data_IF_130490990906
#
_entry.id   IF_130490990906
#
_cell.length_a   1.000
_cell.length_b   1.000
_cell.length_c   1.000
_cell.angle_alpha   90.00
_cell.angle_beta   90.00
_cell.angle_gamma   90.00
#
_symmetry.space_group_name_H-M   'P 1'
#
loop_
_entity.id
_entity.type
_entity.pdbx_description
1 polymer ?
#
# COMPACT_ATOMS: atom_id res chain seq x y z
N UNK A 1 -8.57 32.14 0.10
CA UNK A 1 -8.23 31.06 0.52
C UNK A 1 -7.49 29.79 1.60
N UNK A 2 -7.29 29.47 2.53
CA UNK A 2 -6.31 28.88 3.12
C UNK A 2 -6.00 28.28 2.95
N UNK A 3 -4.87 27.93 2.18
CA UNK A 3 -4.20 26.30 1.93
C UNK A 3 -3.90 25.81 3.47
N UNK A 4 -5.27 24.57 3.66
CA UNK A 4 -4.83 24.14 4.43
C UNK A 4 -3.07 23.11 4.44
N UNK A 5 -2.18 23.71 4.98
CA UNK A 5 -0.35 22.79 5.34
C UNK A 5 -0.85 21.65 4.85
N UNK A 6 0.08 21.26 3.71
CA UNK A 6 0.24 19.71 3.26
C UNK A 6 0.67 18.64 4.36
N UNK A 7 0.00 18.15 4.96
CA UNK A 7 0.32 17.35 6.37
C UNK A 7 1.20 16.23 5.79
N UNK A 8 2.61 16.64 6.33
CA UNK A 8 3.38 15.77 5.87
C UNK A 8 3.62 14.77 6.95
N UNK A 9 2.78 13.52 6.80
CA UNK A 9 2.47 12.52 7.84
C UNK A 9 2.69 11.35 7.13
N UNK A 10 3.57 10.37 7.62
CA UNK A 10 3.06 9.13 7.15
C UNK A 10 1.86 8.23 7.53
N UNK A 11 1.39 7.61 6.34
CA UNK A 11 0.18 7.01 7.25
C UNK A 11 0.51 5.29 7.42
N UNK A 12 0.06 4.38 8.57
CA UNK A 12 0.37 3.15 8.62
C UNK A 12 -0.76 2.54 8.94
N UNK A 13 -1.12 1.53 8.30
CA UNK A 13 -2.49 0.38 8.92
C UNK A 13 -2.07 -1.09 8.80
N UNK A 14 -2.41 -1.84 9.95
CA UNK A 14 -2.18 -2.96 10.39
C UNK A 14 -3.34 -3.93 9.59
N UNK A 15 -3.39 -4.75 8.94
CA UNK A 15 -4.43 -5.88 8.14
C UNK A 15 -3.90 -7.20 8.35
N UNK A 16 -4.89 -7.95 7.49
CA UNK A 16 -4.56 -9.02 7.50
C UNK A 16 -3.64 -9.64 6.17
N UNK A 17 -2.94 -10.56 6.41
CA UNK A 17 -1.75 -11.00 4.79
C UNK A 17 -2.63 -11.21 3.96
N UNK A 18 -1.81 -10.82 2.78
CA UNK A 18 -2.50 -10.82 1.36
C UNK A 18 -3.71 -10.09 1.13
N UNK A 19 -4.20 -9.41 2.39
CA UNK A 19 -5.34 -8.45 1.74
C UNK A 19 -4.80 -6.77 1.42
N UNK A 20 -5.90 -6.18 0.49
CA UNK A 20 -5.47 -4.76 0.30
C UNK A 20 -5.14 -4.49 1.28
N UNK A 21 -4.37 -3.28 1.60
CA UNK A 21 -4.01 -1.95 2.69
C UNK A 21 -4.62 -0.83 2.89
N UNK A 22 -5.99 -0.98 3.32
CA UNK A 22 -7.41 0.50 3.36
C UNK A 22 -6.77 1.51 3.73
N UNK A 23 -5.61 2.35 3.46
CA UNK A 23 -5.34 3.21 3.99
C UNK A 23 -6.09 4.32 4.12
N UNK A 24 -7.49 4.54 3.16
CA UNK A 24 -8.22 5.46 3.79
C UNK A 24 -9.04 5.49 5.11
N UNK A 25 -9.29 4.21 5.32
CA UNK A 25 -10.16 3.44 6.03
C UNK A 25 -9.88 3.38 7.67
N UNK A 26 -8.52 2.97 7.78
CA UNK A 26 -8.09 2.14 8.44
C UNK A 26 -6.56 2.63 8.66
N UNK A 27 -6.08 3.44 8.08
CA UNK A 27 -4.81 4.18 7.99
C UNK A 27 -4.48 5.51 9.17
N UNK A 28 -3.43 5.04 9.84
CA UNK A 28 -3.47 5.52 11.25
C UNK A 28 -2.22 6.79 10.58
N UNK A 29 -2.37 7.85 11.26
CA UNK A 29 -1.37 9.06 10.95
C UNK A 29 -0.22 9.12 11.87
N UNK A 30 1.21 8.71 11.44
CA UNK A 30 2.13 8.59 12.52
C UNK A 30 3.02 10.15 12.33
N UNK A 31 3.32 10.85 13.53
CA UNK A 31 3.64 11.83 13.74
C UNK A 31 5.52 12.32 13.56
N UNK A 32 5.55 13.02 12.68
CA UNK A 32 7.24 13.06 12.29
C UNK A 32 7.99 13.75 13.44
N UNK A 33 9.25 13.31 13.49
CA UNK A 33 9.81 13.79 14.48
C UNK A 33 9.53 13.28 16.09
N UNK A 34 8.79 12.37 16.14
CA UNK A 34 8.03 11.68 17.50
C UNK A 34 8.38 10.41 17.32
N UNK A 35 8.57 9.30 18.74
CA UNK A 35 7.90 8.45 18.71
C UNK A 35 6.50 7.51 18.43
N UNK A 36 6.08 6.87 17.67
CA UNK A 36 4.96 6.44 17.71
C UNK A 36 4.62 4.57 17.62
N UNK A 37 4.58 4.74 19.20
CA UNK A 37 3.99 2.95 19.23
C UNK A 37 2.62 2.73 19.68
N UNK A 38 2.85 2.12 17.77
CA UNK A 38 1.22 1.46 17.63
C UNK A 38 1.29 -0.15 18.30
N UNK A 39 0.30 -0.25 19.64
CA UNK A 39 -0.02 -1.44 20.28
C UNK A 39 -1.50 -1.64 19.71
N UNK A 40 -1.34 -3.22 18.97
CA UNK A 40 -2.97 -3.31 18.63
C UNK A 40 -3.26 -4.76 19.31
N UNK A 41 -4.37 -5.53 18.86
CA UNK A 41 -5.19 -6.33 19.66
C UNK A 41 -5.88 -7.07 17.95
N UNK A 42 -5.63 -7.85 17.78
CA UNK A 42 -6.55 -8.91 16.79
C UNK A 42 -7.56 -9.07 17.31
N UNK A 43 -9.29 -9.17 16.81
CA UNK A 43 -10.44 -9.06 17.25
C UNK A 43 -10.84 -9.98 16.21
N UNK A 44 -11.17 -11.35 16.09
CA UNK A 44 -11.70 -12.02 15.40
C UNK A 44 -13.41 -11.68 15.65
N UNK A 45 -14.07 -11.89 14.24
CA UNK A 45 -15.31 -11.71 14.47
C UNK A 45 -15.74 -12.96 13.66
N UNK A 46 -17.11 -13.21 14.12
CA UNK A 46 -17.86 -14.44 13.43
C UNK A 46 -19.43 -13.88 13.04
N UNK A 47 -19.38 -13.93 12.13
CA UNK A 47 -20.73 -13.40 11.10
C UNK A 47 -21.65 -14.76 11.12
N UNK A 48 -22.69 -14.91 11.52
CA UNK A 48 -23.68 -16.41 11.02
C UNK A 48 -24.32 -15.37 9.61
N UNK A 49 -24.13 -16.77 8.72
CA UNK A 49 -24.33 -17.06 7.38
C UNK A 49 -25.38 -17.11 7.24
N UNK A 50 -26.42 -15.91 7.13
CA UNK A 50 -28.00 -16.30 6.77
C UNK A 50 -28.53 -15.92 5.43
N UNK A 51 -29.86 -16.43 5.24
CA UNK A 51 -30.04 -15.89 4.30
C UNK A 51 -30.58 -14.06 3.47
N UNK A 52 -31.08 -13.85 4.39
CA UNK A 52 -31.19 -12.34 4.96
C UNK A 52 -29.99 -11.46 4.81
N UNK A 53 -28.76 -12.25 5.46
CA UNK A 53 -27.39 -11.40 5.54
C UNK A 53 -26.60 -12.80 5.21
N UNK A 54 -26.35 -12.80 4.34
CA UNK A 54 -25.28 -13.79 3.40
C UNK A 54 -23.95 -13.14 3.69
N UNK A 55 -22.93 -14.36 3.83
CA UNK A 55 -21.81 -14.12 3.91
C UNK A 55 -20.99 -15.04 3.15
N UNK A 56 -19.86 -14.68 3.20
CA UNK A 56 -18.93 -15.59 2.63
C UNK A 56 -17.76 -16.38 3.44
N UNK A 57 -18.14 -17.95 3.61
CA UNK A 57 -17.95 -18.70 4.17
C UNK A 57 -16.27 -18.46 3.60
N UNK A 58 -14.93 -18.87 4.88
CA UNK A 58 -13.55 -19.42 5.01
C UNK A 58 -13.31 -20.02 3.32
N UNK A 59 -13.74 -21.00 3.68
CA UNK A 59 -13.11 -22.71 2.92
C UNK A 59 -13.21 -21.64 0.97
N UNK A 60 -14.14 -20.97 0.65
CA UNK A 60 -14.38 -20.30 -0.45
C UNK A 60 -12.97 -20.01 -0.40
N UNK A 61 -12.53 -18.70 0.39
CA UNK A 61 -11.28 -18.18 0.39
C UNK A 61 -9.92 -19.28 0.42
N UNK A 62 -9.84 -20.26 1.03
CA UNK A 62 -8.89 -21.12 0.83
C UNK A 62 -8.82 -22.00 -0.60
N UNK A 63 -9.69 -22.24 -1.30
CA UNK A 63 -9.38 -23.10 -2.60
C UNK A 63 -9.30 -21.60 -3.40
N UNK A 64 -8.14 -22.29 -4.30
CA UNK A 64 -7.73 -21.40 -5.55
C UNK A 64 -8.80 -21.05 -6.34
N UNK A 65 -9.70 -21.81 -7.12
CA UNK A 65 -10.65 -22.14 -8.15
C UNK A 65 -11.70 -21.80 -7.30
N UNK A 66 -12.42 -21.11 -6.38
CA UNK A 66 -13.28 -20.06 -5.36
C UNK A 66 -12.89 -19.38 -4.61
N UNK A 67 -11.32 -18.57 -4.19
CA UNK A 67 -11.53 -17.49 -3.96
C UNK A 67 -11.78 -16.37 -5.00
N UNK A 68 -11.44 -16.70 -6.36
CA UNK A 68 -11.45 -16.03 -7.46
C UNK A 68 -12.78 -14.97 -7.88
N UNK A 69 -12.53 -13.43 -8.03
CA UNK A 69 -13.93 -12.84 -8.06
C UNK A 69 -13.89 -12.88 -9.87
N UNK A 70 -12.81 -12.85 -10.57
CA UNK A 70 -12.86 -13.27 -12.08
C UNK A 70 -12.67 -13.99 -12.27
N UNK A 71 -12.71 -14.18 -14.03
CA UNK A 71 -12.11 -15.73 -14.63
C UNK A 71 -10.98 -15.70 -14.51
N UNK A 72 -10.13 -14.43 -14.21
CA UNK A 72 -8.64 -14.08 -14.34
C UNK A 72 -7.47 -15.49 -14.15
N UNK A 73 -6.57 -15.94 -14.34
CA UNK A 73 -5.54 -16.87 -13.97
C UNK A 73 -4.69 -15.97 -12.81
N UNK A 74 -4.94 -16.44 -11.11
CA UNK A 74 -3.88 -16.05 -10.26
C UNK A 74 -2.64 -16.47 -10.45
N UNK A 75 -1.50 -16.62 -9.81
CA UNK A 75 -0.67 -17.36 -8.91
C UNK A 75 -1.47 -18.24 -7.81
N UNK A 76 -0.43 -18.95 -7.45
CA UNK A 76 -0.60 -19.57 -6.50
C UNK A 76 -0.68 -18.69 -5.45
N UNK A 77 -1.03 -18.83 -4.21
CA UNK A 77 -0.57 -18.22 -2.69
C UNK A 77 0.60 -18.53 -2.34
N UNK A 78 1.32 -17.68 -1.48
CA UNK A 78 2.57 -18.44 -0.58
C UNK A 78 2.17 -18.99 0.76
N UNK A 79 0.90 -18.76 1.13
CA UNK A 79 0.34 -19.09 1.97
C UNK A 79 -0.48 -20.16 2.07
N UNK A 80 -1.03 -21.31 2.60
CA UNK A 80 -1.79 -22.60 2.56
C UNK A 80 -2.98 -21.87 3.45
N UNK A 81 -3.00 -20.67 3.61
CA UNK A 81 -4.49 -20.75 4.98
C UNK A 81 -5.42 -20.01 3.77
N UNK A 82 -5.25 -19.13 2.70
CA UNK A 82 -5.92 -18.14 1.85
C UNK A 82 -5.25 -18.45 0.37
N UNK A 83 -5.94 -18.36 -0.54
CA UNK A 83 -5.88 -18.33 -1.95
C UNK A 83 -5.99 -16.52 -2.65
N UNK A 84 -5.50 -15.89 -3.35
CA UNK A 84 -5.65 -14.77 -3.88
C UNK A 84 -6.98 -15.18 -5.04
N UNK A 85 -7.72 -13.78 -4.68
CA UNK A 85 -8.88 -13.31 -5.47
C UNK A 85 -9.15 -12.75 -6.80
N UNK A 86 -7.72 -11.66 -6.55
CA UNK A 86 -8.15 -10.60 -7.57
C UNK A 86 -6.57 -10.22 -7.50
N UNK A 87 -6.30 -9.57 -8.58
CA UNK A 87 -4.71 -8.94 -9.03
C UNK A 87 -4.96 -7.31 -8.77
N UNK A 88 -4.57 -6.42 -8.15
CA UNK A 88 -4.05 -4.97 -8.93
C UNK A 88 -3.04 -4.85 -9.95
N UNK A 89 -2.75 -4.84 -10.75
CA UNK A 89 -1.90 -4.84 -11.67
C UNK A 89 -0.83 -6.33 -11.50
N UNK A 90 0.11 -5.94 -11.22
CA UNK A 90 0.96 -7.69 -10.99
C UNK A 90 1.30 -7.60 -8.80
N UNK A 91 0.35 -7.55 -8.46
CA UNK A 91 0.24 -7.91 -7.15
C UNK A 91 -1.52 -8.76 -6.71
N UNK A 92 -0.98 -9.93 -6.26
CA UNK A 92 -2.23 -10.64 -5.86
C UNK A 92 -2.98 -10.14 -4.72
N UNK A 93 -3.82 -10.45 -4.52
CA UNK A 93 -5.24 -9.97 -2.94
C UNK A 93 -5.86 -11.17 -2.88
N UNK A 94 -5.68 -11.45 -0.99
CA UNK A 94 -6.73 -12.15 -0.83
C UNK A 94 -8.63 -11.37 -1.14
N UNK A 95 -9.59 -12.10 -1.25
CA UNK A 95 -11.05 -11.65 -1.21
C UNK A 95 -11.00 -10.90 -0.14
N UNK A 96 -11.51 -9.22 -0.20
CA UNK A 96 -12.23 -8.52 0.67
C UNK A 96 -13.60 -7.67 -0.01
N UNK A 97 -14.57 -7.82 1.09
CA UNK A 97 -16.03 -7.37 0.23
C UNK A 97 -15.45 -6.03 -0.49
N UNK A 98 -14.96 -4.80 -0.11
CA UNK A 98 -14.83 -3.49 -0.51
C UNK A 98 -13.83 -4.03 -1.52
N UNK A 99 -13.02 -4.61 -1.89
CA UNK A 99 -12.09 -4.55 -3.49
C UNK A 99 -12.84 -5.03 -4.09
N UNK A 100 -13.34 -6.19 -3.70
CA UNK A 100 -15.03 -6.97 -4.72
C UNK A 100 -15.54 -6.23 -5.45
N UNK A 101 -16.06 -4.96 -4.72
CA UNK A 101 -17.19 -4.12 -5.28
C UNK A 101 -16.78 -3.16 -6.01
N UNK A 102 -15.14 -2.73 -5.53
CA UNK A 102 -14.71 -1.59 -6.78
C UNK A 102 -14.08 -2.46 -7.25
N UNK A 103 -13.53 -3.61 -7.47
CA UNK A 103 -13.18 -4.72 -8.80
C UNK A 103 -14.49 -4.49 -9.92
N UNK A 104 -15.22 -5.16 -9.40
CA UNK A 104 -16.58 -5.28 -10.40
C UNK A 104 -17.24 -3.93 -10.72
N UNK A 105 -16.96 -2.63 -9.84
CA UNK A 105 -17.11 -1.40 -10.16
C UNK A 105 -15.99 -0.80 -11.67
N UNK A 106 -14.78 -1.32 -11.05
CA UNK A 106 -13.52 -1.08 -12.42
C UNK A 106 -13.87 -1.57 -13.42
N UNK A 107 -14.66 -3.16 -13.78
CA UNK A 107 -14.96 -3.69 -14.90
C UNK A 107 -16.21 -3.31 -15.46
N UNK A 108 -17.20 -2.66 -14.83
CA UNK A 108 -18.01 -1.59 -15.39
C UNK A 108 -17.44 -0.36 -15.59
N UNK A 109 -16.39 0.18 -15.53
CA UNK A 109 -15.66 1.39 -16.06
C UNK A 109 -15.05 1.05 -16.99
N UNK A 110 -13.98 -0.09 -17.72
CA UNK A 110 -13.62 -0.36 -18.46
C UNK A 110 -14.32 -0.62 -19.77
N UNK A 111 -15.40 -1.35 -18.91
CA UNK A 111 -16.52 -1.88 -20.25
C UNK A 111 -17.29 -1.01 -20.70
N UNK A 112 -17.58 0.04 -20.13
CA UNK A 112 -18.58 1.64 -20.19
C UNK A 112 -18.07 2.93 -20.61
N UNK A 113 -16.77 2.83 -19.71
CA UNK A 113 -16.18 4.26 -20.70
C UNK A 113 -14.56 3.79 -21.23
N UNK A 114 -14.19 2.67 -21.11
CA UNK A 114 -12.98 2.34 -22.12
C UNK A 114 -12.11 2.78 -21.36
N UNK A 115 -11.72 3.41 -19.91
CA UNK A 115 -10.22 3.74 -19.15
C UNK A 115 -10.43 3.04 -17.66
N UNK A 116 -9.43 2.98 -17.04
CA UNK A 116 -9.04 2.41 -15.62
C UNK A 116 -9.27 3.33 -15.19
N UNK A 117 -9.88 3.39 -13.68
CA UNK A 117 -10.20 4.67 -12.44
C UNK A 117 -9.36 4.06 -11.61
N UNK A 118 -8.26 4.97 -11.74
CA UNK A 118 -6.99 4.82 -10.81
C UNK A 118 -6.98 5.11 -8.99
N UNK A 119 -8.43 4.39 -8.30
CA UNK A 119 -8.26 4.41 -7.24
C UNK A 119 -8.95 2.95 -6.94
N UNK A 120 -9.68 2.39 -7.94
CA UNK A 120 -9.96 0.95 -7.72
C UNK A 120 -8.81 -0.12 -8.22
N UNK A 121 -8.61 -1.25 -7.65
CA UNK A 121 -7.68 -2.58 -7.83
C UNK A 121 -8.05 -2.30 -9.70
N UNK A 122 -6.54 -2.92 -10.59
CA UNK A 122 -6.01 -2.38 -12.14
C UNK A 122 -5.92 -3.92 -12.30
N UNK A 123 -7.19 -4.70 -12.64
CA UNK A 123 -6.97 -6.02 -13.56
C UNK A 123 -6.00 -6.18 -14.85
N UNK A 124 -5.44 -5.06 -15.11
CA UNK A 124 -4.14 -4.74 -16.33
C UNK A 124 -3.71 -3.74 -15.89
N UNK A 125 -2.37 -3.90 -17.04
CA UNK A 125 -1.25 -2.21 -16.80
C UNK A 125 -2.56 -1.67 -17.91
N UNK A 126 -2.17 -0.69 -18.00
CA UNK A 126 -2.99 0.30 -18.63
C UNK A 126 -2.10 0.32 -19.80
N UNK A 127 -2.78 0.92 -21.14
CA UNK A 127 -2.55 0.44 -22.81
C UNK A 127 -2.93 1.79 -23.42
N UNK A 128 -2.86 1.71 -24.71
CA UNK A 128 -3.36 2.37 -25.89
C UNK A 128 -5.19 2.42 -25.77
N UNK A 129 -5.81 1.01 -25.14
CA UNK A 129 -6.69 1.27 -25.85
C UNK A 129 -7.49 1.48 -24.46
N UNK A 130 -7.30 0.90 -23.31
CA UNK A 130 -7.66 1.17 -22.14
C UNK A 130 -6.40 1.52 -21.10
N UNK A 131 -6.24 3.59 -21.19
CA UNK A 131 -5.43 4.05 -20.46
C UNK A 131 -6.28 4.46 -18.95
N UNK A 132 -5.28 5.03 -18.33
CA UNK A 132 -5.91 5.73 -17.22
C UNK A 132 -7.20 6.82 -17.35
N UNK A 133 -8.04 6.73 -16.93
CA UNK A 133 -9.44 7.56 -16.82
C UNK A 133 -8.84 9.52 -17.30
N UNK A 134 -7.25 9.67 -16.35
CA UNK A 134 -7.09 10.74 -16.59
C UNK A 134 -5.84 10.56 -17.12
N UNK A 135 -5.47 10.11 -17.93
CA UNK A 135 -4.22 9.83 -19.65
C UNK A 135 -4.49 11.31 -20.13
N UNK A 136 -3.56 12.21 -20.51
CA UNK A 136 -3.15 13.58 -20.93
C UNK A 136 -2.40 12.82 -22.27
N UNK A 137 -2.76 12.37 -23.35
CA UNK A 137 -1.72 12.07 -24.40
C UNK A 137 -1.31 13.56 -25.28
N UNK A 138 -0.25 13.50 -25.54
CA UNK A 138 0.56 14.89 -25.97
C UNK A 138 0.50 14.93 -27.56
N UNK A 139 -0.07 14.18 -28.06
CA UNK A 139 -0.71 14.49 -29.39
C UNK A 139 -1.92 14.73 -29.91
N UNK A 140 -3.10 14.22 -28.41
CA UNK A 140 -4.46 14.46 -29.18
C UNK A 140 -4.90 16.43 -29.22
N UNK A 141 -5.07 16.96 -30.32
CA UNK A 141 -5.97 17.74 -30.45
C UNK A 141 -7.11 18.49 -30.07
N UNK A 142 -7.85 17.33 -29.08
CA UNK A 142 -9.40 17.14 -28.80
C UNK A 142 -9.31 16.50 -27.60
N UNK A 143 -7.72 16.60 -26.88
CA UNK A 143 -7.79 16.39 -25.86
C UNK A 143 -8.72 16.41 -24.32
N UNK A 144 -9.14 18.14 -24.28
CA UNK A 144 -10.14 17.97 -23.30
C UNK A 144 -11.53 17.90 -23.48
N UNK A 145 -12.29 17.70 -24.61
CA UNK A 145 -13.15 16.88 -25.12
C UNK A 145 -12.92 15.54 -25.09
N UNK A 146 -12.04 14.86 -25.17
CA UNK A 146 -11.91 13.15 -25.03
C UNK A 146 -11.61 13.08 -23.54
N UNK A 147 -11.40 13.97 -22.23
CA UNK A 147 -11.38 13.84 -20.98
C UNK A 147 -12.79 14.37 -20.29
N UNK A 148 -13.40 15.17 -20.75
CA UNK A 148 -14.98 15.69 -20.09
C UNK A 148 -15.42 14.40 -20.30
N UNK A 149 -15.78 13.77 -21.74
CA UNK A 149 -16.47 12.69 -22.16
C UNK A 149 -16.26 11.43 -21.17
N UNK A 150 -14.78 11.39 -20.33
CA UNK A 150 -14.53 10.09 -19.65
C UNK A 150 -15.20 10.40 -18.29
N UNK A 151 -14.86 11.92 -18.07
CA UNK A 151 -15.64 12.20 -16.94
C UNK A 151 -17.16 11.90 -16.66
N UNK A 152 -17.55 12.22 -17.64
CA UNK A 152 -19.41 12.43 -17.73
C UNK A 152 -19.92 10.94 -17.85
N UNK A 153 -18.76 10.02 -18.43
CA UNK A 153 -19.01 8.61 -18.91
C UNK A 153 -18.97 7.86 -17.11
N UNK A 154 -18.07 8.48 -16.33
CA UNK A 154 -17.58 8.12 -14.90
C UNK A 154 -18.59 8.71 -14.10
N UNK A 155 -19.07 9.81 -13.80
CA UNK A 155 -20.33 10.71 -13.37
C UNK A 155 -21.73 9.97 -13.41
N UNK A 156 -21.73 9.65 -14.61
CA UNK A 156 -23.36 9.76 -15.13
C UNK A 156 -23.52 8.20 -15.11
N UNK A 157 -22.39 6.66 -14.52
CA UNK A 157 -22.80 5.74 -14.55
C UNK A 157 -22.22 4.66 -13.19
N UNK A 158 -20.84 4.28 -13.60
CA UNK A 158 -20.08 3.35 -13.02
C UNK A 158 -19.91 4.10 -11.50
N UNK A 159 -19.75 4.81 -11.40
CA UNK A 159 -19.30 5.42 -9.81
C UNK A 159 -20.51 5.55 -9.16
N UNK A 160 -21.63 5.33 -9.50
CA UNK A 160 -23.03 5.65 -8.72
C UNK A 160 -22.97 5.05 -7.75
N UNK A 161 -23.29 4.98 -6.33
CA UNK A 161 -23.72 4.36 -5.50
C UNK A 161 -24.66 3.21 -5.41
N UNK A 162 -25.60 2.98 -6.03
CA UNK A 162 -26.73 2.22 -5.96
C UNK A 162 -26.20 1.06 -6.74
N UNK A 163 -25.17 1.15 -7.70
CA UNK A 163 -24.02 -0.17 -8.63
C UNK A 163 -23.45 -0.43 -7.15
N UNK A 164 -22.89 -0.08 -6.41
CA UNK A 164 -21.87 -0.71 -5.24
C UNK A 164 -22.93 -1.44 -4.37
N UNK A 165 -23.92 -1.14 -4.10
CA UNK A 165 -24.78 -1.20 -3.61
C UNK A 165 -25.67 -2.95 -4.08
N UNK A 166 -26.07 -2.90 -5.44
CA UNK A 166 -26.19 -3.77 -5.90
C UNK A 166 -24.93 -5.01 -5.81
N UNK A 167 -23.68 -4.39 -6.32
CA UNK A 167 -22.63 -5.71 -6.01
C UNK A 167 -22.83 -6.62 -4.55
N UNK A 168 -22.82 -5.47 -3.85
CA UNK A 168 -23.38 -5.79 -2.22
C UNK A 168 -23.94 -6.91 -1.54
N UNK A 169 -25.54 -6.68 -2.45
CA UNK A 169 -26.78 -7.53 -2.33
C UNK A 169 -26.21 -8.90 -3.22
N UNK A 170 -25.67 -8.78 -4.07
CA UNK A 170 -25.74 -9.75 -5.00
C UNK A 170 -24.35 -11.20 -5.44
N UNK A 171 -22.88 -10.52 -5.31
CA UNK A 171 -21.62 -10.49 -5.59
C UNK A 171 -20.89 -10.51 -4.77
N UNK A 172 -20.80 -9.51 -3.69
CA UNK A 172 -20.04 -9.51 -2.64
C UNK A 172 -20.35 -9.18 -1.73
N UNK A 173 -20.37 -10.23 -0.74
CA UNK A 173 -20.76 -10.66 0.35
C UNK A 173 -19.77 -10.16 1.20
N UNK A 174 -19.86 -10.20 2.66
CA UNK A 174 -18.59 -9.90 3.66
C UNK A 174 -18.29 -11.11 4.41
N UNK A 175 -17.13 -11.55 4.68
CA UNK A 175 -16.92 -12.71 4.88
C UNK A 175 -17.34 -13.13 6.41
N UNK A 176 -17.35 -13.88 6.10
CA UNK A 176 -18.16 -15.04 7.70
C UNK A 176 -17.40 -14.81 9.05
N UNK A 177 -16.08 -14.99 8.70
CA UNK A 177 -14.91 -14.71 9.73
C UNK A 177 -14.22 -13.65 9.09
N UNK A 178 -13.90 -12.69 9.92
CA UNK A 178 -12.21 -11.37 9.80
C UNK A 178 -11.66 -11.28 11.04
N UNK A 179 -10.48 -10.59 11.09
CA UNK A 179 -9.85 -9.61 11.73
C UNK A 179 -10.27 -8.12 11.58
N UNK A 180 -10.18 -7.70 12.84
CA UNK A 180 -10.31 -6.22 13.22
C UNK A 180 -9.07 -6.13 13.82
N UNK A 181 -8.21 -4.54 13.72
CA UNK A 181 -7.24 -4.25 14.42
C UNK A 181 -7.68 -3.49 15.57
N UNK A 182 -8.12 -4.02 17.07
CA UNK A 182 -8.17 -2.50 17.43
C UNK A 182 -6.81 -1.98 17.59
N UNK A 183 -6.62 -0.46 17.96
CA UNK A 183 -5.04 0.01 18.11
C UNK A 183 -5.34 1.51 18.70
N UNK A 184 -4.18 1.45 20.01
CA UNK A 184 -3.78 2.57 20.27
C UNK A 184 -2.43 2.79 20.34
N UNK A 185 -2.67 4.65 19.90
CA UNK A 185 -1.56 5.35 19.59
C UNK A 185 -0.85 5.61 21.10
N UNK A 186 0.45 5.31 21.50
CA UNK A 186 1.07 6.43 22.43
C UNK A 186 1.91 6.97 21.37
N UNK A 187 2.43 8.49 21.49
CA UNK A 187 3.04 9.38 21.06
C UNK A 187 4.15 10.21 22.19
N UNK A 188 5.42 9.67 21.67
CA UNK A 188 6.29 9.99 22.80
C UNK A 188 7.59 11.01 21.66
N UNK A 189 7.67 12.29 22.65
CA UNK A 189 8.52 13.24 21.81
C UNK A 189 10.22 11.94 21.67
N UNK A 190 10.51 11.63 20.59
CA UNK A 190 11.66 10.73 20.12
C UNK A 190 13.18 12.21 20.58
N UNK A 191 13.59 11.73 21.61
CA UNK A 191 14.48 12.64 22.25
C UNK A 191 16.09 11.86 21.59
N UNK A 192 15.71 11.79 20.12
CA UNK A 192 17.07 10.89 19.60
C UNK A 192 18.04 12.37 19.63
N UNK A 193 19.01 12.63 20.27
CA UNK A 193 20.39 13.71 20.11
C UNK A 193 21.20 13.75 18.55
N UNK A 194 21.72 14.20 18.26
CA UNK A 194 21.80 14.49 16.64
C UNK A 194 23.04 13.68 16.30
N UNK A 195 23.52 13.01 17.53
CA UNK A 195 24.89 11.87 16.97
C UNK A 195 24.72 10.94 16.86
N UNK A 196 23.15 10.51 17.65
CA UNK A 196 22.10 9.45 17.74
C UNK A 196 21.84 9.19 15.89
N UNK A 197 21.47 10.23 15.56
CA UNK A 197 20.66 10.13 14.28
C UNK A 197 21.74 10.01 12.99
N UNK A 198 22.74 10.55 13.40
CA UNK A 198 24.16 10.36 12.27
C UNK A 198 24.75 8.89 12.27
N UNK A 199 24.63 8.34 13.60
CA UNK A 199 25.17 6.84 13.48
C UNK A 199 24.35 6.30 12.95
N UNK A 200 22.95 6.18 13.20
CA UNK A 200 21.83 5.52 12.55
C UNK A 200 21.66 5.97 11.30
N UNK A 201 21.71 6.72 10.30
CA UNK A 201 21.78 6.87 9.51
C UNK A 201 23.33 6.20 8.69
N UNK A 202 24.27 6.29 9.27
CA UNK A 202 25.23 6.05 8.75
C UNK A 202 25.47 4.28 8.70
N UNK A 203 24.74 3.64 9.64
CA UNK A 203 24.65 2.09 10.05
C UNK A 203 23.34 1.66 8.98
N UNK A 204 22.43 2.58 8.94
CA UNK A 204 21.46 1.90 7.85
C UNK A 204 21.82 2.31 6.28
N UNK A 205 22.84 2.75 5.88
CA UNK A 205 23.39 3.19 4.51
C UNK A 205 24.91 1.87 4.45
N UNK A 206 25.23 1.63 5.51
CA UNK A 206 26.08 0.62 5.58
C UNK A 206 25.43 -1.03 5.46
N UNK A 207 24.50 -0.88 5.85
CA UNK A 207 23.74 -2.45 5.90
C UNK A 207 23.01 -2.16 4.64
N UNK A 208 22.33 -1.41 4.24
CA UNK A 208 21.69 -1.63 2.70
C UNK A 208 22.87 -1.77 1.54
N UNK A 209 24.01 -1.52 1.84
CA UNK A 209 25.22 -1.42 1.12
C UNK A 209 25.76 -3.35 0.95
N UNK A 210 25.75 -3.41 2.10
CA UNK A 210 26.03 -4.86 2.28
C UNK A 210 24.74 -5.83 1.58
N UNK A 211 23.74 -5.59 1.89
CA UNK A 211 22.47 -6.06 1.37
C UNK A 211 22.63 -6.37 -0.09
N UNK A 212 22.96 -5.08 -0.67
CA UNK A 212 23.26 -5.27 -2.31
C UNK A 212 24.52 -5.74 -2.95
N UNK A 213 25.76 -5.35 -2.14
CA UNK A 213 26.78 -6.58 -2.50
C UNK A 213 25.98 -7.88 -2.72
N UNK A 214 25.53 -8.17 -2.07
CA UNK A 214 25.17 -9.62 -1.60
C UNK A 214 24.07 -10.26 -3.07
N UNK A 215 23.26 -8.86 -3.09
CA UNK A 215 22.24 -9.41 -3.71
C UNK A 215 22.81 -9.10 -5.42
N UNK A 216 23.61 -8.96 -5.61
CA UNK A 216 24.27 -8.57 -6.69
C UNK A 216 25.66 -9.43 -7.29
N UNK A 217 26.51 -9.79 -6.75
CA UNK A 217 27.87 -10.66 -6.30
C UNK A 217 27.19 -12.01 -5.85
N UNK A 218 26.23 -12.65 -5.34
CA UNK A 218 25.97 -14.07 -4.79
C UNK A 218 25.74 -13.85 -3.10
N UNK A 219 24.92 -14.96 -2.45
CA UNK A 219 25.14 -14.74 -1.42
C UNK A 219 26.38 -15.54 -0.69
N UNK A 220 27.44 -15.96 -1.34
CA UNK A 220 28.51 -16.38 -0.62
C UNK A 220 29.40 -15.19 -0.91
N UNK A 221 29.16 -14.42 -1.24
CA UNK A 221 30.20 -13.09 -1.77
C UNK A 221 30.75 -12.44 -0.01
N UNK A 222 31.86 -12.46 -0.09
CA UNK A 222 32.18 -12.16 1.42
C UNK A 222 31.98 -10.99 1.96
N UNK A 223 30.94 -10.40 2.64
CA UNK A 223 30.55 -9.25 3.29
C UNK A 223 31.65 -8.47 3.70
N UNK A 224 32.20 -8.91 4.31
CA UNK A 224 33.76 -8.43 5.01
C UNK A 224 34.45 -7.32 3.54
N UNK A 225 34.68 -7.66 2.46
CA UNK A 225 35.06 -6.76 1.43
C UNK A 225 34.16 -5.60 0.92
N UNK A 226 32.94 -5.44 1.45
CA UNK A 226 31.99 -4.83 1.63
C UNK A 226 32.59 -3.47 1.70
N UNK A 227 32.10 -2.26 0.77
CA UNK A 227 31.86 -0.72 1.58
C UNK A 227 31.14 -0.55 2.55
N UNK A 228 29.87 -1.48 2.30
CA UNK A 228 28.99 -1.52 3.60
C UNK A 228 29.88 -1.74 5.20
N UNK A 229 30.59 -2.93 5.15
CA UNK A 229 31.17 -3.34 6.31
C UNK A 229 32.00 -1.95 6.36
N UNK A 230 33.03 -2.08 5.61
CA UNK A 230 34.03 -1.16 6.26
C UNK A 230 33.39 0.48 6.92
N UNK A 231 31.77 1.27 6.64
CA UNK A 231 31.68 2.08 7.26
C UNK A 231 30.67 1.35 9.19
N UNK A 232 30.07 -0.18 8.25
CA UNK A 232 29.81 -0.73 9.65
C UNK A 232 30.96 -1.04 11.08
N UNK A 233 32.22 -1.43 10.54
CA UNK A 233 33.53 -1.40 11.46
C UNK A 233 34.08 -0.19 11.70
N UNK A 234 33.49 0.86 11.12
CA UNK A 234 33.83 2.79 11.27
C UNK A 234 33.47 2.94 12.90
N UNK A 235 32.10 2.86 12.71
CA UNK A 235 30.94 2.66 13.86
C UNK A 235 31.48 2.06 14.76
N UNK A 236 31.63 0.15 14.81
CA UNK A 236 32.01 -0.55 15.75
C UNK A 236 33.41 -0.38 16.66
N UNK A 237 33.87 -0.04 16.06
CA UNK A 237 35.63 0.88 16.39
C UNK A 237 35.57 1.88 17.41
N UNK A 238 34.97 2.86 17.17
CA UNK A 238 34.54 4.11 17.66
C UNK A 238 34.10 4.19 18.77
N UNK A 239 35.51 4.86 19.82
CA UNK A 239 35.00 4.61 20.93
C UNK A 239 34.26 5.72 21.95
N UNK A 240 34.02 6.94 21.26
CA UNK A 240 33.34 8.01 21.27
C UNK A 240 32.36 8.35 20.09
N UNK A 241 31.49 8.20 20.20
CA UNK A 241 30.00 7.93 19.39
C UNK A 241 29.36 9.74 19.23
N UNK A 242 29.54 10.52 20.01
CA UNK A 242 28.83 11.45 20.99
C UNK A 242 29.54 12.74 20.01
N UNK A 243 31.09 12.83 19.66
CA UNK A 243 31.58 13.62 18.33
C UNK A 243 31.49 13.62 17.29
N UNK A 244 30.37 13.80 16.57
CA UNK A 244 30.35 13.83 15.61
C UNK A 244 30.82 15.32 14.98
N UNK A 245 32.16 15.41 14.48
CA UNK A 245 32.26 16.60 13.88
C UNK A 245 31.35 17.48 12.73
N UNK A 246 31.19 16.57 11.72
CA UNK A 246 30.19 16.54 10.76
C UNK A 246 28.36 17.72 11.32
N UNK A 247 28.25 18.30 12.60
CA UNK A 247 26.93 18.36 12.88
C UNK A 247 26.06 19.63 11.98
N UNK A 248 27.23 20.36 11.17
CA UNK A 248 26.66 21.64 10.57
C UNK A 248 26.12 21.04 8.99
N UNK A 249 26.11 19.77 8.63
CA UNK A 249 25.64 19.41 7.48
C UNK A 249 24.55 18.82 8.00
N UNK A 250 23.90 18.67 8.93
CA UNK A 250 22.86 17.71 9.15
C UNK A 250 22.08 18.63 8.98
N UNK A 251 21.81 20.20 9.87
CA UNK A 251 20.74 21.09 9.87
C UNK A 251 20.74 21.22 8.85
N UNK A 252 21.01 21.29 7.17
CA UNK A 252 21.07 21.67 6.04
C UNK A 252 20.07 20.79 5.61
N UNK A 253 20.41 19.43 5.84
CA UNK A 253 19.69 18.69 4.99
C UNK A 253 18.07 18.29 5.46
N UNK A 254 17.95 18.94 6.63
CA UNK A 254 16.62 18.73 7.28
C UNK A 254 15.33 20.55 6.41
N UNK A 255 16.66 20.86 6.14
CA UNK A 255 15.83 22.21 5.73
C UNK A 255 15.67 22.33 3.87
N UNK A 256 16.50 21.12 3.42
CA UNK A 256 16.43 21.31 1.93
C UNK A 256 15.63 19.70 1.42
N UNK A 257 14.92 19.64 2.02
CA UNK A 257 13.38 18.41 1.81
C UNK A 257 12.31 19.36 2.10
N UNK A 258 12.13 20.68 1.32
CA UNK A 258 10.50 21.44 2.11
C UNK A 258 10.83 22.66 0.49
N UNK A 259 11.44 21.93 -0.48
CA UNK A 259 11.05 22.87 -1.66
C UNK A 259 11.13 21.41 -3.25
N UNK A 260 10.43 21.00 -3.27
CA UNK A 260 9.86 21.33 -4.80
C UNK A 260 8.45 21.10 -4.93
#
# INVERSE_FOLDING_TARGET
MSTSPAVNLARVVVHEPGTYPDLEREGLHVEPGKLNEINYAPVMWERLNTPPHPCREDWLDRSYELAKITSEKLPASPSTDYAYAYSDLNVSYRYSQVQCILLHQQLDIIDKCHCQYVFNPRPRHPNSEVPYCGRILDNDTNLLELIMQRIECLSGGPLNNSLKRHYEATSCFPRCSYYTYDSTISVTTWRAVDWQLHWLRQLNNAFKAMRHDQSTKGENWPVNRSKGYAKWIEYYEKTNLTNVSDILFLKLVYFCSSRI
#
